data_IF_757616762171
#
_entry.id   IF_757616762171
#
_cell.length_a   1.000
_cell.length_b   1.000
_cell.length_c   1.000
_cell.angle_alpha   90.00
_cell.angle_beta   90.00
_cell.angle_gamma   90.00
#
_symmetry.space_group_name_H-M   'P 1'
#
loop_
_entity.id
_entity.type
_entity.pdbx_description
1 polymer ?
#
# COMPACT_ATOMS: atom_id res chain seq x y z
N UNK A 1 -86.39 -4.41 -18.64
CA UNK A 1 -84.76 -4.03 -18.05
C UNK A 1 -83.91 -4.72 -19.02
N UNK A 2 -84.28 -5.63 -20.09
CA UNK A 2 -83.19 -5.64 -21.27
C UNK A 2 -82.75 -4.87 -22.35
N UNK A 3 -83.70 -3.91 -22.48
CA UNK A 3 -83.80 -3.05 -23.70
C UNK A 3 -82.61 -1.68 -23.17
N UNK A 4 -82.75 -0.95 -21.79
CA UNK A 4 -81.19 -0.83 -21.15
C UNK A 4 -80.46 -1.03 -20.88
N UNK A 5 -80.35 -2.35 -20.84
CA UNK A 5 -78.59 -3.18 -20.90
C UNK A 5 -78.25 -3.57 -22.22
N UNK A 6 -79.29 -3.27 -23.41
CA UNK A 6 -78.94 -3.26 -24.63
C UNK A 6 -78.54 -1.67 -25.33
N UNK A 7 -79.04 -0.90 -24.87
CA UNK A 7 -78.71 0.45 -25.02
C UNK A 7 -77.58 1.18 -24.80
N UNK A 8 -77.32 0.41 -23.18
CA UNK A 8 -76.05 0.85 -22.95
C UNK A 8 -74.87 0.09 -22.89
N UNK A 9 -75.09 -1.15 -23.50
CA UNK A 9 -74.25 -2.70 -23.78
C UNK A 9 -72.91 -1.99 -24.39
N UNK A 10 -73.01 -1.38 -25.28
CA UNK A 10 -71.68 -0.42 -25.85
C UNK A 10 -70.51 0.08 -24.51
N UNK A 11 -71.55 0.84 -23.69
CA UNK A 11 -70.49 1.86 -22.82
C UNK A 11 -70.52 0.46 -21.40
N UNK A 12 -70.58 0.00 -21.03
CA UNK A 12 -70.46 -1.37 -20.18
C UNK A 12 -69.58 -2.22 -20.62
N UNK A 13 -69.20 -2.87 -21.96
CA UNK A 13 -68.28 -3.12 -22.56
C UNK A 13 -66.87 -2.41 -22.47
N UNK A 14 -67.23 -1.54 -23.21
CA UNK A 14 -65.92 -0.64 -23.45
C UNK A 14 -65.39 0.14 -22.04
N UNK A 15 -66.32 0.18 -21.28
CA UNK A 15 -66.03 0.36 -19.27
C UNK A 15 -65.25 -0.66 -18.64
N UNK A 16 -65.62 -1.71 -19.21
CA UNK A 16 -65.14 -3.62 -18.98
C UNK A 16 -64.21 -3.52 -19.68
N UNK A 17 -63.66 -3.18 -20.61
CA UNK A 17 -62.53 -3.11 -21.78
C UNK A 17 -61.35 -2.28 -21.01
N UNK A 18 -61.61 -0.94 -20.59
CA UNK A 18 -60.91 -0.38 -20.13
C UNK A 18 -60.62 -0.52 -18.89
N UNK A 19 -61.20 -1.03 -18.11
CA UNK A 19 -61.17 -1.55 -16.35
C UNK A 19 -60.08 -2.89 -16.51
N UNK A 20 -59.74 -4.04 -17.75
CA UNK A 20 -59.29 -5.06 -17.76
C UNK A 20 -57.72 -4.32 -18.76
N UNK A 21 -57.74 -3.71 -19.35
CA UNK A 21 -56.74 -2.55 -20.06
C UNK A 21 -55.41 -2.11 -19.22
N UNK A 22 -56.40 -1.10 -18.21
CA UNK A 22 -55.92 -0.79 -16.71
C UNK A 22 -55.48 -1.34 -16.06
N UNK A 23 -55.73 -2.72 -15.81
CA UNK A 23 -55.34 -3.64 -15.08
C UNK A 23 -53.98 -4.08 -15.60
N UNK A 24 -54.17 -5.05 -16.62
CA UNK A 24 -53.13 -5.23 -17.63
C UNK A 24 -51.93 -4.29 -17.52
N UNK A 25 -51.97 -3.16 -17.87
CA UNK A 25 -50.77 -1.62 -18.19
C UNK A 25 -50.74 -2.02 -16.43
N UNK A 26 -51.13 -1.55 -15.17
CA UNK A 26 -50.96 -1.34 -14.44
C UNK A 26 -49.97 -2.57 -13.50
N UNK A 27 -50.27 -3.62 -14.49
CA UNK A 27 -49.26 -5.25 -14.10
C UNK A 27 -47.63 -4.91 -14.82
N UNK A 28 -48.05 -4.60 -16.09
CA UNK A 28 -47.03 -4.36 -16.11
C UNK A 28 -46.08 -3.12 -15.83
N UNK A 29 -46.51 -2.15 -15.69
CA UNK A 29 -46.03 -1.07 -15.08
C UNK A 29 -45.31 -1.18 -13.48
N UNK A 30 -45.47 -1.94 -12.38
CA UNK A 30 -45.49 -2.96 -11.62
C UNK A 30 -44.36 -3.43 -11.83
N UNK A 31 -44.46 -4.98 -12.82
CA UNK A 31 -43.21 -5.36 -12.87
C UNK A 31 -41.93 -4.56 -13.87
N UNK A 32 -42.43 -3.54 -14.40
CA UNK A 32 -41.02 -2.76 -14.95
C UNK A 32 -40.56 -1.68 -14.11
N UNK A 33 -41.06 -1.27 -12.97
CA UNK A 33 -40.56 -0.68 -11.95
C UNK A 33 -40.28 -1.48 -10.73
N UNK A 34 -40.30 -2.77 -10.49
CA UNK A 34 -39.51 -3.59 -9.64
C UNK A 34 -38.16 -3.75 -10.47
N UNK A 35 -38.20 -4.53 -11.66
CA UNK A 35 -36.76 -4.47 -12.69
C UNK A 35 -36.19 -3.76 -12.52
N UNK A 36 -36.84 -2.03 -12.63
CA UNK A 36 -36.23 -1.09 -12.75
C UNK A 36 -35.05 -0.54 -11.31
N UNK A 37 -35.65 -1.15 -10.25
CA UNK A 37 -35.72 -0.96 -8.73
C UNK A 37 -34.08 -1.82 -8.61
N UNK A 38 -34.44 -2.94 -8.82
CA UNK A 38 -33.48 -3.84 -8.91
C UNK A 38 -32.42 -3.90 -9.74
N UNK A 39 -32.56 -3.30 -10.38
CA UNK A 39 -30.97 -3.46 -11.82
C UNK A 39 -30.52 -2.19 -11.52
N UNK A 40 -31.10 -0.72 -10.82
CA UNK A 40 -30.66 0.19 -10.12
C UNK A 40 -29.91 -0.29 -8.88
N UNK A 41 -30.49 -1.12 -8.04
CA UNK A 41 -29.46 -1.55 -6.73
C UNK A 41 -28.34 -1.99 -7.14
N UNK A 42 -28.09 -3.31 -8.17
CA UNK A 42 -27.25 -4.02 -8.71
C UNK A 42 -26.69 -2.82 -9.36
N UNK A 43 -26.65 -2.08 -9.93
CA UNK A 43 -25.45 -0.73 -10.58
C UNK A 43 -24.67 -0.08 -9.37
N UNK A 44 -25.66 0.09 -8.29
CA UNK A 44 -25.39 0.70 -7.31
C UNK A 44 -24.33 0.00 -6.44
N UNK A 45 -24.57 -1.38 -6.28
CA UNK A 45 -23.51 -2.09 -5.58
C UNK A 45 -22.26 -2.71 -6.53
N UNK A 46 -22.35 -2.85 -7.76
CA UNK A 46 -21.38 -2.65 -8.37
C UNK A 46 -20.21 -1.58 -8.43
N UNK A 47 -21.11 0.01 -8.30
CA UNK A 47 -20.21 0.96 -8.55
C UNK A 47 -19.37 0.78 -7.16
N UNK A 48 -20.18 0.83 -6.33
CA UNK A 48 -19.54 0.36 -4.99
C UNK A 48 -18.39 -0.36 -4.80
N UNK A 49 -18.53 -1.75 -5.10
CA UNK A 49 -17.71 -2.68 -5.04
C UNK A 49 -16.49 -1.95 -5.79
N UNK A 50 -16.79 -1.54 -7.06
CA UNK A 50 -15.40 -1.07 -7.99
C UNK A 50 -14.82 -0.10 -7.81
N UNK A 51 -15.29 1.36 -6.79
CA UNK A 51 -14.89 2.44 -6.21
C UNK A 51 -14.22 1.61 -4.84
N UNK A 52 -14.81 0.68 -3.97
CA UNK A 52 -14.01 -0.25 -3.09
C UNK A 52 -12.74 -0.68 -3.64
N UNK A 53 -12.57 -1.75 -3.85
CA UNK A 53 -11.35 -2.35 -4.90
C UNK A 53 -10.43 -1.34 -5.40
N UNK A 54 -11.01 0.17 -6.01
CA UNK A 54 -10.23 1.00 -6.38
C UNK A 54 -9.77 1.76 -5.55
N UNK A 55 -10.42 2.25 -4.22
CA UNK A 55 -9.76 2.80 -3.05
C UNK A 55 -8.64 2.10 -2.40
N UNK A 56 -8.65 0.57 -2.31
CA UNK A 56 -8.12 -0.36 -1.54
C UNK A 56 -6.47 -0.31 -2.59
N UNK A 57 -6.92 -0.46 -3.70
CA UNK A 57 -5.54 -0.59 -4.63
C UNK A 57 -4.86 0.36 -4.34
N UNK A 58 -5.12 1.55 -4.55
CA UNK A 58 -4.80 3.37 -4.46
C UNK A 58 -4.00 3.44 -2.72
N UNK A 59 -4.68 2.46 -1.61
CA UNK A 59 -3.84 2.54 -0.19
C UNK A 59 -2.73 1.72 -0.48
N UNK A 60 -3.18 0.39 -0.84
CA UNK A 60 -1.42 -0.51 -0.77
C UNK A 60 -0.64 0.03 -2.30
N UNK A 61 -0.59 0.92 -2.86
CA UNK A 61 0.16 1.75 -3.87
C UNK A 61 0.94 2.38 -2.92
N UNK A 62 -0.43 3.79 -2.23
CA UNK A 62 0.47 4.72 -2.07
C UNK A 62 1.36 4.22 -0.47
N UNK A 63 1.12 3.03 0.40
CA UNK A 63 1.20 2.08 1.65
C UNK A 63 3.09 1.81 0.81
N UNK A 64 2.89 1.42 -0.27
CA UNK A 64 4.09 0.55 -0.82
C UNK A 64 5.19 1.86 -1.37
N UNK A 65 4.65 2.63 -1.53
CA UNK A 65 5.81 3.50 -2.17
C UNK A 65 6.19 4.53 -0.91
N UNK A 66 5.33 4.51 0.50
CA UNK A 66 5.84 4.83 1.36
C UNK A 66 7.13 3.89 2.13
N UNK A 67 6.82 2.82 2.17
CA UNK A 67 7.61 1.59 2.79
C UNK A 67 8.74 1.66 1.94
N UNK A 68 8.98 1.81 0.50
CA UNK A 68 10.23 1.99 -0.24
C UNK A 68 10.91 3.20 -0.20
N UNK A 69 10.24 4.70 0.07
CA UNK A 69 10.79 5.76 0.74
C UNK A 69 11.83 5.59 1.95
N UNK A 70 11.11 5.03 3.25
CA UNK A 70 11.65 4.35 3.85
C UNK A 70 13.03 3.70 4.26
N UNK A 71 12.94 2.64 3.66
CA UNK A 71 14.07 1.58 3.32
C UNK A 71 14.97 2.10 2.49
N UNK A 72 14.39 3.19 1.44
CA UNK A 72 15.71 3.47 0.95
C UNK A 72 16.07 4.71 2.05
N UNK A 73 15.39 5.61 2.24
CA UNK A 73 15.89 6.67 3.80
C UNK A 73 17.40 5.90 4.70
N UNK A 74 16.43 4.70 5.38
CA UNK A 74 17.63 3.68 6.44
C UNK A 74 18.71 3.37 5.22
N UNK A 75 19.05 3.14 4.14
CA UNK A 75 20.05 2.63 2.89
C UNK A 75 20.46 3.89 3.04
N UNK A 76 20.57 5.45 2.88
CA UNK A 76 21.51 6.22 2.29
C UNK A 76 22.11 6.61 3.69
N UNK A 77 20.93 6.10 4.68
CA UNK A 77 22.06 6.62 6.53
C UNK A 77 22.59 5.54 6.96
N UNK A 78 22.98 4.12 6.26
CA UNK A 78 23.88 3.85 6.22
C UNK A 78 24.89 3.12 5.35
N UNK A 79 24.81 4.14 4.52
CA UNK A 79 25.75 4.60 3.41
C UNK A 79 26.90 5.74 3.95
N UNK A 80 26.18 6.33 4.53
CA UNK A 80 26.88 7.28 5.73
C UNK A 80 28.06 6.97 6.32
N UNK A 81 27.48 5.82 7.04
CA UNK A 81 28.46 4.98 8.11
C UNK A 81 29.02 4.10 7.05
N UNK A 82 29.25 3.63 6.23
CA UNK A 82 29.61 3.39 5.04
C UNK A 82 31.08 4.20 4.95
N UNK A 83 30.31 5.38 4.22
CA UNK A 83 31.79 6.00 3.65
C UNK A 83 32.31 6.85 4.77
N UNK A 84 31.81 7.21 6.34
CA UNK A 84 32.48 7.46 7.16
C UNK A 84 33.38 6.64 7.94
N UNK A 85 33.44 5.35 8.18
CA UNK A 85 34.29 4.26 8.32
C UNK A 85 35.14 4.29 6.98
N UNK A 86 34.73 4.11 6.11
CA UNK A 86 35.83 3.93 4.77
C UNK A 86 37.01 5.34 4.55
N UNK A 87 36.21 6.58 5.00
CA UNK A 87 37.44 7.79 5.04
C UNK A 87 38.20 7.70 6.48
N UNK A 88 37.61 7.49 7.42
CA UNK A 88 38.83 7.09 8.73
C UNK A 88 39.58 5.75 8.32
N UNK A 89 39.73 5.22 7.91
CA UNK A 89 40.78 4.12 7.47
C UNK A 89 41.39 4.88 6.13
N UNK A 90 40.63 5.36 5.26
CA UNK A 90 42.15 5.91 4.03
C UNK A 90 42.84 7.35 4.86
N UNK A 91 42.07 8.26 5.36
CA UNK A 91 42.80 9.34 5.64
C UNK A 91 43.34 9.22 7.22
N UNK A 92 44.86 8.86 7.19
CA UNK A 92 45.26 8.38 8.52
C UNK A 92 45.25 9.85 9.15
N UNK A 93 45.50 10.97 9.29
CA UNK A 93 45.71 12.42 9.40
C UNK A 93 44.31 13.19 9.83
N UNK A 94 44.33 13.82 10.94
CA UNK A 94 43.50 15.10 11.38
C UNK A 94 42.31 15.68 11.07
N UNK A 95 41.81 15.29 10.07
CA UNK A 95 40.84 16.20 9.29
C UNK A 95 39.74 14.88 9.38
N UNK A 96 39.10 15.28 10.57
CA UNK A 96 37.70 14.95 11.07
C UNK A 96 36.52 14.66 9.87
N UNK A 97 35.65 13.65 10.09
CA UNK A 97 34.48 13.29 9.18
C UNK A 97 33.63 14.80 8.88
N UNK A 98 33.64 15.27 7.80
CA UNK A 98 32.73 16.47 7.21
C UNK A 98 31.85 16.68 8.17
N UNK A 99 31.42 17.52 8.30
CA UNK A 99 30.06 18.05 9.31
C UNK A 99 29.12 17.98 8.73
N UNK A 100 28.55 17.61 7.53
CA UNK A 100 27.58 17.36 6.62
C UNK A 100 27.31 15.73 6.94
N UNK A 101 28.25 15.03 7.06
CA UNK A 101 28.32 13.23 7.57
C UNK A 101 27.87 13.60 9.04
N UNK A 102 28.85 13.88 9.66
CA UNK A 102 28.21 14.31 10.98
C UNK A 102 26.80 14.44 11.67
N UNK A 103 26.44 15.54 10.93
CA UNK A 103 24.82 16.02 10.91
C UNK A 103 24.29 14.81 10.48
N UNK A 104 24.12 14.48 9.74
CA UNK A 104 23.56 12.99 8.81
C UNK A 104 22.88 12.08 9.96
N UNK A 105 24.65 11.85 10.66
CA UNK A 105 24.43 10.70 11.53
C UNK A 105 24.21 11.01 12.87
N UNK A 106 24.03 12.25 12.94
CA UNK A 106 23.13 12.85 14.13
C UNK A 106 21.99 13.24 13.94
N UNK A 107 21.42 13.53 12.93
CA UNK A 107 19.82 13.85 12.30
C UNK A 107 19.27 13.03 12.30
N UNK A 108 19.97 11.65 12.04
CA UNK A 108 19.32 10.21 11.35
C UNK A 108 17.88 9.86 12.30
N UNK A 109 16.86 10.27 11.66
CA UNK A 109 15.71 9.86 12.14
C UNK A 109 15.28 8.31 12.36
N UNK A 110 16.66 7.44 12.17
CA UNK A 110 16.23 6.06 11.98
C UNK A 110 15.31 5.24 12.57
N UNK A 111 15.24 5.65 14.41
CA UNK A 111 14.23 5.06 14.94
C UNK A 111 12.35 5.21 14.39
N UNK A 112 12.51 6.47 14.30
CA UNK A 112 11.19 7.05 13.32
C UNK A 112 10.57 6.30 12.20
N UNK A 113 11.43 6.38 11.28
CA UNK A 113 11.58 5.33 9.79
C UNK A 113 11.46 3.76 10.26
N UNK A 114 11.48 3.26 11.34
CA UNK A 114 11.63 2.08 11.68
C UNK A 114 10.42 1.79 12.07
N UNK A 115 10.20 2.82 12.75
CA UNK A 115 8.64 2.43 13.70
C UNK A 115 7.79 2.71 12.89
N UNK A 116 7.94 3.85 12.04
CA UNK A 116 6.60 3.58 10.56
C UNK A 116 6.94 2.80 9.55
N UNK A 117 8.05 2.22 9.38
CA UNK A 117 8.01 0.84 8.54
C UNK A 117 7.40 -0.28 9.58
N UNK A 118 7.74 0.04 10.22
CA UNK A 118 7.39 -2.00 10.98
C UNK A 118 5.21 -1.68 11.24
N UNK A 119 4.95 -0.57 11.28
CA UNK A 119 3.12 -0.06 11.42
C UNK A 119 3.03 -0.46 10.31
N UNK A 120 3.78 0.16 8.44
CA UNK A 120 3.15 0.30 7.37
C UNK A 120 3.14 -1.73 7.01
N UNK A 121 4.56 -2.50 7.31
CA UNK A 121 4.53 -4.33 7.07
C UNK A 121 3.71 -4.69 7.80
N UNK A 122 3.09 -4.27 9.47
CA UNK A 122 2.23 -5.01 9.95
C UNK A 122 1.01 -5.12 9.22
N UNK A 123 0.08 -3.49 8.99
CA UNK A 123 -0.92 -3.42 8.56
C UNK A 123 -1.00 -3.89 6.81
N UNK A 124 0.04 -3.61 6.07
CA UNK A 124 -0.23 -3.87 4.85
C UNK A 124 0.11 -4.80 3.83
N UNK A 125 1.77 -5.31 4.70
CA UNK A 125 2.37 -6.10 3.52
C UNK A 125 3.05 -7.20 4.88
N UNK A 126 2.09 -7.93 5.55
CA UNK A 126 2.57 -8.83 6.49
C UNK A 126 3.29 -9.88 5.87
N UNK A 127 3.36 -10.38 4.75
CA UNK A 127 4.11 -11.48 3.95
C UNK A 127 5.46 -10.91 4.15
N UNK A 128 5.63 -9.35 4.76
CA UNK A 128 7.06 -8.78 4.03
C UNK A 128 7.97 -9.07 5.45
N UNK A 129 7.31 -8.97 6.52
CA UNK A 129 7.87 -9.24 7.88
C UNK A 129 9.27 -9.51 8.34
N UNK A 130 9.38 -10.99 8.06
CA UNK A 130 10.62 -11.72 7.93
C UNK A 130 11.68 -10.80 7.22
N UNK A 131 11.37 -10.68 6.09
CA UNK A 131 12.20 -10.10 5.02
C UNK A 131 12.96 -8.59 5.86
N UNK A 132 12.08 -7.84 6.17
CA UNK A 132 12.26 -6.38 6.94
C UNK A 132 12.80 -6.81 8.56
N UNK A 133 12.65 -7.75 9.05
CA UNK A 133 13.86 -8.47 10.28
C UNK A 133 15.43 -8.48 10.07
N UNK A 134 15.13 -9.39 8.58
CA UNK A 134 16.61 -9.77 8.08
C UNK A 134 17.60 -8.30 7.73
N UNK A 135 16.79 -7.41 7.13
CA UNK A 135 17.17 -6.18 6.72
C UNK A 135 17.75 -5.43 7.92
N UNK A 136 16.88 -5.22 8.79
CA UNK A 136 16.81 -4.80 10.23
C UNK A 136 18.01 -5.34 10.95
N UNK A 137 18.11 -6.52 11.18
CA UNK A 137 19.45 -7.48 11.90
C UNK A 137 20.64 -7.24 11.21
N UNK A 138 20.74 -6.74 9.54
CA UNK A 138 21.87 -6.35 9.19
C UNK A 138 22.26 -5.07 9.25
N UNK A 139 21.48 -4.26 9.26
CA UNK A 139 21.60 -3.09 9.44
C UNK A 139 22.14 -2.71 11.35
N UNK A 140 21.41 -3.25 11.96
CA UNK A 140 21.99 -3.09 13.48
C UNK A 140 23.57 -3.78 13.44
N UNK A 141 23.38 -5.03 12.80
CA UNK A 141 25.01 -5.19 13.03
C UNK A 141 26.32 -4.61 12.25
N UNK A 142 25.51 -3.76 11.21
CA UNK A 142 26.82 -2.76 10.55
C UNK A 142 26.74 -2.00 11.79
N UNK A 143 25.69 -1.75 12.53
CA UNK A 143 25.62 -0.15 12.95
C UNK A 143 26.57 -0.56 14.52
N UNK A 144 26.82 -1.95 15.17
CA UNK A 144 27.34 -2.38 16.14
C UNK A 144 28.72 -2.42 15.52
N UNK A 145 28.74 -3.00 14.58
CA UNK A 145 30.83 -3.07 14.12
C UNK A 145 31.46 -1.84 13.86
N UNK A 146 30.80 -0.67 13.74
CA UNK A 146 30.98 1.21 12.98
C UNK A 146 31.62 1.41 14.44
N UNK A 147 30.40 1.13 15.77
CA UNK A 147 30.37 1.66 17.10
C UNK A 147 31.82 1.01 17.72
N UNK A 148 31.83 -0.17 17.85
CA UNK A 148 32.98 -1.26 18.11
C UNK A 148 34.58 -0.38 17.36
N UNK A 149 34.41 0.04 16.55
CA UNK A 149 35.38 0.32 15.91
C UNK A 149 36.02 1.69 16.39
N UNK A 150 34.67 2.85 16.04
CA UNK A 150 35.22 4.24 17.17
C UNK A 150 35.80 3.96 19.19
N UNK A 151 34.98 2.57 19.11
CA UNK A 151 35.32 2.02 20.85
C UNK A 151 36.57 1.81 20.82
N UNK A 152 37.60 1.67 19.52
CA UNK A 152 38.29 0.94 19.24
C UNK A 152 38.61 -0.90 19.64
N UNK A 153 37.51 -1.29 19.50
CA UNK A 153 37.40 -2.79 19.63
C UNK A 153 37.65 -3.46 18.82
N UNK A 154 37.50 -2.94 17.81
CA UNK A 154 37.76 -3.38 16.13
C UNK A 154 38.65 -2.37 15.40
N UNK A 155 39.46 -3.62 14.55
CA UNK A 155 40.37 -2.59 13.45
C UNK A 155 39.65 -2.06 12.36
N UNK A 156 39.88 -0.43 12.34
CA UNK A 156 38.87 -0.14 11.62
C UNK A 156 39.08 -0.14 10.25
N UNK A 157 40.08 -0.92 9.54
CA UNK A 157 40.03 -1.29 8.18
C UNK A 157 39.40 -3.28 8.34
N UNK A 158 39.03 -3.44 9.24
CA UNK A 158 38.07 -4.78 8.82
C UNK A 158 36.92 -4.90 9.36
N UNK A 159 36.66 -3.51 10.08
CA UNK A 159 35.03 -3.09 10.09
C UNK A 159 34.84 -2.55 8.63
N UNK A 160 35.65 -1.69 7.76
CA UNK A 160 34.99 -1.24 6.45
C UNK A 160 34.91 -2.21 5.78
N UNK A 161 35.51 -3.33 5.44
CA UNK A 161 35.68 -4.42 4.93
C UNK A 161 34.22 -4.71 5.36
N UNK A 162 33.58 -4.92 6.96
CA UNK A 162 32.50 -5.86 7.20
C UNK A 162 31.10 -5.07 6.76
N UNK A 163 31.53 -3.58 6.75
CA UNK A 163 30.51 -2.72 6.49
C UNK A 163 29.95 -2.71 4.77
N UNK A 164 31.19 -2.85 3.79
CA UNK A 164 31.14 -2.69 2.47
C UNK A 164 30.37 -4.14 2.39
N UNK A 165 30.16 -5.07 2.78
CA UNK A 165 29.85 -6.23 2.70
C UNK A 165 28.24 -6.45 3.33
N UNK A 166 28.15 -5.75 4.51
CA UNK A 166 26.69 -5.47 5.29
C UNK A 166 25.80 -4.57 4.00
N UNK A 167 26.71 -3.46 3.48
CA UNK A 167 25.70 -2.34 2.54
C UNK A 167 25.41 -3.30 1.13
N UNK A 168 26.06 -4.19 0.85
CA UNK A 168 25.60 -5.20 -0.24
C UNK A 168 24.31 -5.81 -0.21
N UNK A 169 24.52 -6.55 1.29
CA UNK A 169 23.48 -7.36 1.24
C UNK A 169 22.27 -7.09 1.62
N UNK A 170 22.18 -5.44 2.38
CA UNK A 170 21.09 -4.84 2.48
C UNK A 170 20.65 -4.48 1.56
N UNK A 171 21.38 -3.74 -0.21
CA UNK A 171 21.09 -3.02 -1.06
C UNK A 171 20.91 -4.65 -1.67
N UNK A 172 21.05 -5.80 -1.77
CA UNK A 172 20.71 -6.44 -2.02
C UNK A 172 18.22 -7.16 -1.65
N UNK A 173 19.01 -6.86 -0.11
CA UNK A 173 17.29 -7.42 0.57
C UNK A 173 16.56 -6.39 0.30
N UNK A 174 17.00 -5.22 0.10
CA UNK A 174 16.34 -4.06 -0.23
C UNK A 174 15.45 -4.15 -2.08
N UNK A 175 16.41 -4.61 -2.59
CA UNK A 175 15.92 -4.57 -3.99
C UNK A 175 14.92 -6.40 -3.93
N UNK A 176 15.13 -6.45 -3.46
CA UNK A 176 14.11 -7.91 -2.93
C UNK A 176 12.83 -7.68 -2.39
N UNK A 177 12.66 -6.43 -1.31
CA UNK A 177 11.88 -5.93 -0.86
C UNK A 177 11.07 -4.87 -1.99
N UNK A 178 11.74 -4.38 -2.79
CA UNK A 178 10.79 -3.69 -3.67
C UNK A 178 10.08 -4.35 -4.38
N UNK A 179 10.80 -5.59 -4.76
CA UNK A 179 10.40 -6.34 -5.73
C UNK A 179 9.14 -7.03 -5.48
N UNK A 180 9.12 -7.61 -4.41
CA UNK A 180 7.73 -7.98 -3.50
C UNK A 180 7.03 -7.25 -3.44
N UNK A 181 6.81 -5.81 -2.61
CA UNK A 181 5.92 -4.73 -2.44
C UNK A 181 5.63 -4.60 -3.74
N UNK A 182 5.91 -4.61 -5.16
CA UNK A 182 5.24 -4.13 -6.52
C UNK A 182 4.83 -5.66 -7.08
N UNK A 183 4.93 -7.16 -6.98
CA UNK A 183 4.35 -8.29 -7.02
C UNK A 183 2.91 -8.05 -6.10
N UNK A 184 2.56 -7.87 -4.63
CA UNK A 184 1.41 -7.82 -4.01
C UNK A 184 0.95 -6.70 -4.53
N UNK A 185 1.13 -5.31 -4.88
CA UNK A 185 0.39 -4.38 -5.81
C UNK A 185 -0.09 -5.07 -6.85
N UNK A 186 0.48 -6.32 -7.65
CA UNK A 186 0.01 -6.33 -8.71
C UNK A 186 -1.06 -7.31 -8.77
N UNK A 187 -1.23 -8.01 -7.86
CA UNK A 187 -1.85 -9.00 -7.23
C UNK A 187 -3.48 -8.36 -6.81
N UNK A 188 -3.23 -7.03 -6.52
CA UNK A 188 -4.89 -6.11 -6.36
C UNK A 188 -5.10 -5.46 -7.14
N UNK A 189 -4.00 -6.09 -8.50
CA UNK A 189 -4.81 -5.23 -10.20
C UNK A 189 -5.58 -6.60 -10.74
#
# INVERSE_FOLDING_TARGET
MGEWFNDNASAIIAASAALSGAVIAAIFAFINNTQNIRAAKLQRSEQYDFEKWKANRQIYIEKGEEAIGLITSLLNAFLGVVNASTLDVVMTHEHGISDSVKNQLIDNKSGDNLNRLDTIIISYFPELIEHKSQMITYYHRGIYSYIESAMKKKEKSAVAIELLDIQQKLTESANLFKNKISEIISKHL
#
